data_IF_978016748752
#
_entry.id   IF_978016748752
#
_cell.length_a   1.000
_cell.length_b   1.000
_cell.length_c   1.000
_cell.angle_alpha   90.00
_cell.angle_beta   90.00
_cell.angle_gamma   90.00
#
_symmetry.space_group_name_H-M   'P 1'
#
loop_
_entity.id
_entity.type
_entity.pdbx_description
1 polymer ?
#
# COMPACT_ATOMS: atom_id res chain seq x y z
N UNK A 1 12.04 -0.36 3.15
CA UNK A 1 11.36 -0.10 1.84
C UNK A 1 12.08 -0.52 1.11
N UNK A 2 11.76 -1.66 0.35
CA UNK A 2 12.44 -2.10 -0.70
C UNK A 2 12.23 -1.27 -2.29
N UNK A 3 13.00 -1.37 -2.64
CA UNK A 3 13.54 -0.73 -4.19
C UNK A 3 13.94 -1.57 -5.18
N UNK A 4 12.89 -2.53 -5.20
CA UNK A 4 12.69 -3.48 -6.77
C UNK A 4 12.58 -2.92 -7.84
N UNK A 5 12.66 -3.14 -8.87
CA UNK A 5 12.36 -3.34 -10.40
C UNK A 5 11.23 -4.58 -10.16
N UNK A 6 9.52 -4.13 -10.56
CA UNK A 6 8.48 -5.00 -10.52
C UNK A 6 7.64 -4.72 -11.36
N UNK A 7 7.31 -6.09 -11.86
CA UNK A 7 6.19 -6.06 -12.60
C UNK A 7 4.73 -5.70 -12.22
N UNK A 8 4.31 -4.43 -12.20
CA UNK A 8 2.62 -3.95 -11.61
C UNK A 8 2.09 -4.15 -12.54
N UNK A 9 0.70 -4.79 -12.37
CA UNK A 9 -0.56 -4.14 -13.50
C UNK A 9 -1.48 -3.59 -11.99
N UNK A 10 -2.53 -3.14 -12.93
CA UNK A 10 -3.38 -2.28 -12.19
C UNK A 10 -4.80 -2.39 -13.27
N UNK A 11 -5.82 -2.95 -12.64
CA UNK A 11 -6.84 -3.27 -13.37
C UNK A 11 -8.36 -2.41 -12.47
N UNK A 12 -9.32 -1.68 -13.35
CA UNK A 12 -9.63 -0.74 -12.68
C UNK A 12 -11.08 -0.37 -12.65
N UNK A 13 -11.99 -1.41 -11.90
CA UNK A 13 -13.56 -1.44 -12.66
C UNK A 13 -14.70 -1.12 -11.54
N UNK A 14 -15.70 -0.09 -11.57
CA UNK A 14 -16.57 0.12 -11.09
C UNK A 14 -17.93 -0.55 -10.89
N UNK A 15 -18.17 -1.73 -11.22
CA UNK A 15 -19.07 -2.68 -11.63
C UNK A 15 -18.84 -3.48 -10.05
N UNK A 16 -20.07 -3.85 -9.28
CA UNK A 16 -19.87 -4.39 -8.15
C UNK A 16 -19.47 -6.28 -8.42
N UNK A 17 -18.76 -6.72 -7.60
CA UNK A 17 -17.89 -7.88 -7.99
C UNK A 17 -18.40 -9.01 -6.75
N UNK A 18 -18.75 -9.76 -7.11
CA UNK A 18 -19.51 -11.14 -6.30
C UNK A 18 -17.93 -11.38 -5.45
N UNK A 19 -17.66 -11.73 -4.14
CA UNK A 19 -16.76 -12.64 -3.41
C UNK A 19 -16.30 -13.67 -4.83
N UNK A 20 -17.26 -14.16 -5.05
CA UNK A 20 -16.89 -15.46 -5.70
C UNK A 20 -16.15 -15.26 -7.20
N UNK A 21 -16.58 -14.06 -7.72
CA UNK A 21 -15.60 -13.24 -8.69
C UNK A 21 -14.10 -13.35 -8.20
N UNK A 22 -13.94 -12.55 -7.22
CA UNK A 22 -12.89 -12.05 -6.64
C UNK A 22 -11.70 -13.09 -6.67
N UNK A 23 -12.26 -14.09 -5.65
CA UNK A 23 -11.39 -14.92 -5.28
C UNK A 23 -11.32 -16.00 -6.29
N UNK A 24 -12.47 -15.96 -7.71
CA UNK A 24 -11.69 -17.00 -8.69
C UNK A 24 -10.59 -16.20 -9.39
N UNK A 25 -10.55 -15.17 -10.08
CA UNK A 25 -9.37 -14.09 -10.39
C UNK A 25 -8.52 -14.20 -9.62
N UNK A 26 -7.99 -14.10 -8.31
CA UNK A 26 -7.19 -14.30 -7.98
C UNK A 26 -6.61 -15.47 -7.27
N UNK A 27 -6.91 -16.56 -7.42
CA UNK A 27 -7.02 -18.19 -7.35
C UNK A 27 -6.33 -18.59 -8.92
N UNK A 28 -6.93 -18.07 -10.44
CA UNK A 28 -6.00 -18.36 -11.33
C UNK A 28 -5.18 -17.69 -11.75
N UNK A 29 -4.79 -16.25 -11.86
CA UNK A 29 -3.84 -15.92 -11.78
C UNK A 29 -2.52 -15.73 -10.73
N UNK A 30 -3.09 -16.17 -9.25
CA UNK A 30 -1.92 -17.25 -8.62
C UNK A 30 -1.68 -18.41 -9.38
N UNK A 31 -2.34 -19.25 -9.82
CA UNK A 31 -1.94 -19.96 -10.63
C UNK A 31 -1.17 -20.52 -11.55
N UNK A 32 -1.88 -19.09 -12.19
CA UNK A 32 -0.79 -18.95 -13.87
C UNK A 32 0.16 -18.54 -13.73
N UNK A 33 0.31 -17.38 -12.68
CA UNK A 33 1.83 -17.22 -12.30
C UNK A 33 3.01 -17.76 -11.31
N UNK A 34 2.43 -18.48 -10.82
CA UNK A 34 3.22 -19.48 -9.55
C UNK A 34 3.98 -20.23 -10.24
N UNK A 35 4.30 -20.85 -11.65
CA UNK A 35 5.20 -21.66 -12.06
C UNK A 35 6.26 -20.93 -12.81
N UNK A 36 6.39 -19.10 -12.43
CA UNK A 36 7.20 -18.80 -13.09
C UNK A 36 7.94 -17.99 -11.76
N UNK A 37 7.70 -18.19 -10.57
CA UNK A 37 7.55 -17.67 -9.54
C UNK A 37 9.13 -18.67 -8.76
N UNK A 38 10.25 -18.39 -8.05
CA UNK A 38 11.53 -18.89 -7.22
C UNK A 38 10.32 -19.53 -6.32
N UNK A 39 9.48 -20.30 -6.25
CA UNK A 39 9.62 -21.18 -4.91
C UNK A 39 10.11 -22.20 -3.94
N UNK A 40 11.36 -21.93 -4.23
CA UNK A 40 12.39 -21.85 -2.60
C UNK A 40 12.50 -20.45 -2.06
N UNK A 41 12.32 -19.34 -2.65
CA UNK A 41 11.66 -17.99 -2.15
C UNK A 41 10.47 -17.90 -2.06
N UNK A 42 9.21 -18.53 -1.62
CA UNK A 42 8.01 -19.26 -0.85
C UNK A 42 8.06 -19.87 -0.14
N UNK A 43 8.66 -19.47 1.22
CA UNK A 43 8.95 -20.32 2.73
C UNK A 43 7.82 -19.69 2.79
N UNK A 44 6.48 -18.19 2.47
CA UNK A 44 5.37 -18.35 3.51
C UNK A 44 4.25 -17.44 2.10
N UNK A 45 2.98 -18.13 2.38
CA UNK A 45 1.63 -17.14 1.73
C UNK A 45 0.91 -17.21 2.55
N UNK A 46 0.29 -15.93 2.43
CA UNK A 46 -0.84 -15.62 3.12
C UNK A 46 -1.96 -14.75 2.27
N UNK A 47 -3.34 -15.29 3.14
CA UNK A 47 -4.48 -14.19 2.13
C UNK A 47 -4.48 -13.78 3.83
N UNK A 48 -4.82 -12.21 3.16
CA UNK A 48 -6.10 -11.04 4.06
C UNK A 48 -6.89 -10.70 3.34
N UNK A 49 -8.03 -10.84 4.46
CA UNK A 49 -9.24 -10.31 3.77
C UNK A 49 -10.22 -9.49 5.13
N UNK A 50 -11.15 -8.35 4.42
CA UNK A 50 -11.70 -7.78 5.45
C UNK A 50 -13.24 -8.07 4.60
N UNK A 51 -14.13 -7.91 5.94
CA UNK A 51 -15.41 -8.24 5.66
C UNK A 51 -16.47 -6.45 6.18
N UNK A 52 -17.04 -6.13 5.56
CA UNK A 52 -17.51 -4.85 5.70
C UNK A 52 -17.94 -4.27 6.83
N UNK A 53 -17.59 -3.75 7.33
CA UNK A 53 -17.33 -3.00 8.84
C UNK A 53 -16.74 -4.07 9.76
N UNK A 54 -15.89 -4.79 9.64
CA UNK A 54 -14.88 -6.11 10.86
C UNK A 54 -13.57 -6.29 10.43
N UNK A 55 -12.76 -6.60 11.52
CA UNK A 55 -11.58 -5.94 11.79
C UNK A 55 -11.14 -7.48 10.22
N UNK A 56 -9.62 -7.27 10.25
CA UNK A 56 -8.87 -8.23 9.25
C UNK A 56 -8.48 -9.19 9.84
N UNK A 57 -8.94 -10.14 8.54
CA UNK A 57 -8.78 -11.53 9.22
C UNK A 57 -7.46 -12.32 8.10
N UNK A 58 -6.60 -13.01 9.01
CA UNK A 58 -5.61 -13.55 8.29
C UNK A 58 -5.38 -14.81 8.32
N UNK A 59 -5.19 -15.99 7.35
CA UNK A 59 -4.59 -17.22 7.06
C UNK A 59 -3.62 -17.10 6.25
N UNK A 60 -2.91 -18.42 6.56
CA UNK A 60 -2.22 -19.35 5.61
C UNK A 60 -2.71 -19.44 4.44
N UNK A 61 -2.22 -19.30 2.87
CA UNK A 61 -2.88 -19.62 1.86
C UNK A 61 -3.69 -21.39 1.57
N UNK A 62 -2.85 -21.87 2.57
CA UNK A 62 -2.68 -23.90 2.66
C UNK A 62 -4.07 -23.56 3.60
N UNK A 63 -4.51 -22.72 4.09
CA UNK A 63 -5.86 -22.68 5.36
C UNK A 63 -6.77 -22.23 5.03
N UNK A 64 -6.49 -21.27 4.01
CA UNK A 64 -7.83 -20.69 3.25
C UNK A 64 -9.10 -21.38 2.99
N UNK A 65 -10.18 -21.64 3.72
CA UNK A 65 -11.62 -21.92 3.13
C UNK A 65 -11.97 -21.25 1.71
N UNK A 66 -11.58 -21.61 0.79
CA UNK A 66 -11.69 -20.75 -0.52
C UNK A 66 -13.49 -20.63 -0.57
N UNK A 67 -13.71 -21.98 -0.13
CA UNK A 67 -15.24 -22.05 -0.46
C UNK A 67 -16.13 -20.97 0.00
N UNK A 68 -15.77 -20.46 1.65
CA UNK A 68 -16.09 -20.25 2.26
C UNK A 68 -15.93 -18.65 2.16
N UNK A 69 -14.88 -18.01 1.39
CA UNK A 69 -14.40 -16.70 0.87
C UNK A 69 -15.15 -16.58 -0.97
N UNK A 70 -15.65 -17.47 -0.96
CA UNK A 70 -16.38 -17.46 -2.49
C UNK A 70 -18.12 -16.67 -1.90
N UNK A 71 -18.17 -17.25 -1.10
CA UNK A 71 -20.17 -16.92 -0.35
C UNK A 71 -19.45 -15.51 0.37
N UNK A 72 -19.05 -14.92 0.79
CA UNK A 72 -19.19 -13.65 1.39
C UNK A 72 -18.73 -12.46 0.56
N UNK A 73 -19.11 -11.61 0.71
CA UNK A 73 -18.99 -9.82 0.30
C UNK A 73 -17.53 -9.38 0.86
N UNK A 74 -16.49 -9.06 -0.09
CA UNK A 74 -15.08 -9.03 0.52
C UNK A 74 -15.28 -7.63 0.41
N UNK A 75 -14.80 -7.10 1.20
CA UNK A 75 -13.88 -5.76 0.68
C UNK A 75 -12.56 -5.47 1.00
N UNK A 76 -11.76 -6.27 1.18
CA UNK A 76 -10.40 -6.24 0.81
C UNK A 76 -10.27 -7.97 0.67
N UNK A 77 -9.18 -8.40 -0.58
CA UNK A 77 -8.36 -9.87 -0.76
C UNK A 77 -7.13 -9.59 -1.11
N UNK A 78 -6.32 -9.37 0.04
CA UNK A 78 -4.62 -9.80 -0.16
C UNK A 78 -4.39 -10.90 -0.29
N UNK A 79 -3.72 -11.48 -1.59
CA UNK A 79 -2.56 -12.25 -1.03
C UNK A 79 -0.89 -12.36 -1.67
N UNK A 80 -0.65 -12.37 -0.22
CA UNK A 80 0.78 -12.25 -0.13
C UNK A 80 1.56 -13.09 -0.27
N UNK A 81 2.76 -13.58 -1.22
CA UNK A 81 3.45 -14.34 -1.03
C UNK A 81 5.19 -13.91 -0.68
N UNK A 82 5.99 -14.68 0.13
CA UNK A 82 7.58 -14.29 0.21
C UNK A 82 8.57 -15.06 1.00
N UNK A 83 9.42 -14.75 1.38
CA UNK A 83 10.87 -15.28 2.23
C UNK A 83 10.17 -14.45 3.58
N UNK A 84 10.99 -14.97 4.48
CA UNK A 84 10.75 -14.84 5.93
C UNK A 84 12.09 -13.28 5.91
N UNK A 85 12.19 -13.31 5.41
CA UNK A 85 13.54 -11.74 5.31
C UNK A 85 12.01 -10.30 4.10
N UNK A 86 11.28 -10.79 3.11
CA UNK A 86 10.73 -9.85 2.26
C UNK A 86 9.33 -10.52 2.30
N UNK A 87 8.49 -9.86 3.05
CA UNK A 87 7.50 -10.16 3.15
C UNK A 87 6.10 -9.75 2.05
N UNK A 88 6.35 -9.27 1.15
CA UNK A 88 6.04 -9.32 0.06
C UNK A 88 6.78 -9.47 -1.48
N UNK A 89 7.09 -10.44 -1.95
CA UNK A 89 7.83 -11.26 -3.14
C UNK A 89 6.68 -11.12 -4.49
N UNK A 90 5.71 -11.96 -3.94
CA UNK A 90 4.07 -11.74 -4.87
C UNK A 90 2.88 -11.38 -4.08
N UNK A 91 2.63 -10.23 -4.51
CA UNK A 91 0.83 -9.29 -4.05
C UNK A 91 0.15 -9.08 -5.11
N UNK A 92 -0.99 -9.91 -4.51
CA UNK A 92 -2.40 -9.42 -5.73
C UNK A 92 -3.09 -8.41 -4.47
N UNK A 93 -3.99 -7.52 -4.44
CA UNK A 93 -4.74 -6.97 -3.74
C UNK A 93 -5.86 -6.62 -4.74
N UNK A 94 -7.04 -7.08 -4.27
CA UNK A 94 -8.15 -6.29 -4.37
C UNK A 94 -8.55 -5.67 -3.12
N UNK A 95 -9.76 -3.89 -3.47
CA UNK A 95 -9.84 -3.31 -2.64
C UNK A 95 -10.96 -3.01 -3.08
N UNK A 96 -11.93 -2.91 -2.20
CA UNK A 96 -13.90 -2.08 -2.23
C UNK A 96 -13.59 -0.83 -2.48
N UNK A 97 -14.88 -0.33 -2.99
CA UNK A 97 -15.22 0.63 -3.10
C UNK A 97 -16.35 1.31 -2.00
N UNK A 98 -15.13 1.84 -1.39
CA UNK A 98 -16.06 2.99 -0.38
C UNK A 98 -16.16 4.59 -0.81
N UNK A 99 -17.34 5.25 -0.60
CA UNK A 99 -17.91 6.39 -1.34
C UNK A 99 -17.19 6.91 -2.86
N UNK A 100 -18.46 6.07 -3.93
CA UNK A 100 -17.90 5.86 -5.28
C UNK A 100 -16.77 5.63 -5.71
N UNK A 101 -15.76 5.40 -4.61
CA UNK A 101 -14.41 4.91 -5.45
C UNK A 101 -14.29 3.24 -6.76
N UNK A 102 -13.93 3.29 -7.83
CA UNK A 102 -13.80 1.81 -7.59
C UNK A 102 -13.37 1.13 -7.31
N UNK A 103 -13.46 -0.71 -7.28
CA UNK A 103 -13.25 -1.53 -7.18
C UNK A 103 -11.36 -1.64 -7.77
N UNK A 104 -10.36 -2.19 -7.35
CA UNK A 104 -8.81 -1.97 -7.75
C UNK A 104 -8.57 -3.39 -7.44
N UNK A 105 -8.13 -4.25 -8.84
CA UNK A 105 -7.16 -5.13 -8.66
C UNK A 105 -5.99 -4.80 -8.75
N UNK A 106 -5.03 -4.49 -7.86
CA UNK A 106 -3.48 -4.31 -7.83
C UNK A 106 -2.59 -5.52 -6.96
N UNK A 107 -2.07 -5.91 -8.79
CA UNK A 107 -0.50 -6.95 -8.22
C UNK A 107 0.33 -6.51 -8.63
N UNK A 108 1.93 -7.03 -7.82
CA UNK A 108 3.16 -6.70 -8.09
C UNK A 108 4.07 -8.37 -8.20
N UNK A 109 4.78 -8.32 -8.93
CA UNK A 109 5.73 -9.43 -8.95
C UNK A 109 7.44 -9.01 -8.99
N UNK A 110 7.78 -9.07 -7.97
CA UNK A 110 9.10 -8.66 -7.89
C UNK A 110 9.94 -9.24 -8.79
N UNK A 111 11.02 -8.66 -9.33
CA UNK A 111 12.10 -8.75 -9.81
C UNK A 111 13.11 -10.03 -9.40
N UNK A 112 13.58 -9.67 -8.00
CA UNK A 112 14.08 -11.08 -7.43
C UNK A 112 13.63 -12.35 -7.62
N UNK A 113 12.37 -12.41 -7.21
CA UNK A 113 11.58 -13.96 -7.77
C UNK A 113 11.38 -14.01 -9.13
N UNK A 114 11.94 -13.25 -9.98
CA UNK A 114 12.21 -13.83 -11.52
C UNK A 114 12.94 -13.75 -11.90
N UNK A 115 13.70 -15.41 -12.00
CA UNK A 115 14.17 -15.75 -12.69
C UNK A 115 15.12 -15.35 -13.59
N UNK A 116 15.03 -14.55 -14.01
CA UNK A 116 15.91 -13.42 -14.88
C UNK A 116 15.82 -14.22 -16.87
N UNK A 117 15.98 -15.29 -16.79
CA UNK A 117 15.28 -16.21 -17.70
C UNK A 117 13.87 -16.63 -18.41
N UNK A 118 12.75 -16.25 -17.75
CA UNK A 118 11.40 -16.41 -17.46
C UNK A 118 10.81 -15.14 -17.96
N UNK A 119 10.76 -13.98 -18.46
CA UNK A 119 10.83 -12.55 -18.24
C UNK A 119 9.23 -12.64 -19.20
N UNK A 120 9.66 -12.93 -20.62
CA UNK A 120 8.99 -13.61 -21.63
C UNK A 120 7.71 -14.34 -21.25
N UNK A 121 8.14 -15.67 -20.69
CA UNK A 121 6.94 -16.17 -20.91
C UNK A 121 6.22 -15.88 -19.47
N UNK A 122 6.48 -14.92 -18.48
CA UNK A 122 5.86 -14.85 -17.79
C UNK A 122 5.10 -13.44 -18.06
N UNK A 123 5.42 -12.41 -19.32
CA UNK A 123 5.05 -11.31 -20.22
C UNK A 123 3.59 -11.68 -20.86
N UNK A 124 3.79 -12.81 -21.20
CA UNK A 124 2.70 -13.05 -22.40
C UNK A 124 1.71 -13.92 -21.12
N UNK A 125 1.91 -14.33 -20.06
CA UNK A 125 0.73 -15.10 -19.05
C UNK A 125 0.00 -13.91 -18.19
N UNK A 126 0.76 -12.74 -18.10
CA UNK A 126 1.34 -11.50 -17.19
C UNK A 126 -0.54 -10.81 -17.86
N UNK A 127 -0.10 -10.74 -19.09
CA UNK A 127 -0.82 -9.97 -20.65
C UNK A 127 -2.22 -11.07 -20.50
N UNK A 128 -2.06 -12.09 -21.20
CA UNK A 128 -3.74 -12.85 -21.10
C UNK A 128 -4.22 -12.62 -19.85
N UNK A 129 -3.88 -12.99 -18.30
CA UNK A 129 -4.71 -12.78 -17.43
C UNK A 129 -5.15 -11.76 -17.18
N UNK A 130 -4.41 -9.87 -18.06
CA UNK A 130 -4.90 -8.96 -17.52
C UNK A 130 -5.94 -8.52 -18.48
N UNK A 131 -5.69 -9.05 -19.53
CA UNK A 131 -6.78 -8.68 -20.82
C UNK A 131 -7.99 -10.11 -19.96
N UNK A 132 -7.63 -11.33 -19.46
CA UNK A 132 -9.24 -12.12 -19.01
C UNK A 132 -9.77 -10.91 -18.28
N UNK A 133 -9.01 -10.54 -16.68
CA UNK A 133 -9.59 -9.87 -15.85
C UNK A 133 -10.42 -8.47 -16.36
N UNK A 134 -9.74 -7.94 -17.35
CA UNK A 134 -10.25 -6.35 -17.70
C UNK A 134 -11.10 -6.52 -18.20
N UNK A 135 -11.82 -8.08 -19.07
CA UNK A 135 -13.10 -8.09 -19.78
C UNK A 135 -14.18 -8.99 -18.85
N UNK A 136 -13.53 -10.14 -17.78
CA UNK A 136 -14.20 -10.71 -16.63
C UNK A 136 -14.90 -9.44 -15.87
N UNK A 137 -13.93 -8.17 -15.50
CA UNK A 137 -14.56 -7.39 -14.27
C UNK A 137 -15.62 -6.35 -15.12
N UNK A 138 -15.82 -6.13 -16.39
CA UNK A 138 -16.34 -4.59 -17.02
C UNK A 138 -15.27 -3.58 -16.60
N UNK A 139 -13.98 -3.72 -16.41
CA UNK A 139 -12.97 -2.62 -15.82
C UNK A 139 -12.97 -1.74 -17.25
N UNK A 140 -12.68 -0.73 -16.53
CA UNK A 140 -12.95 1.28 -17.32
C UNK A 140 -11.72 1.39 -17.99
N UNK A 141 -10.58 0.79 -17.00
CA UNK A 141 -8.99 1.14 -17.01
C UNK A 141 -8.25 0.15 -16.49
N UNK A 142 -6.66 0.26 -16.69
CA UNK A 142 -5.91 -0.20 -16.03
C UNK A 142 -4.31 -0.39 -17.03
N UNK A 143 -3.21 -0.42 -16.32
CA UNK A 143 -2.23 -0.88 -17.28
C UNK A 143 -1.46 -1.69 -16.60
N UNK A 144 0.14 -2.16 -17.02
CA UNK A 144 1.08 -2.84 -16.96
C UNK A 144 2.17 -2.05 -17.20
N UNK A 145 3.54 -2.10 -16.16
CA UNK A 145 4.32 -1.52 -16.06
C UNK A 145 5.53 -2.62 -15.67
N UNK A 146 6.92 -2.16 -15.79
CA UNK A 146 8.04 -2.96 -15.27
C UNK A 146 9.03 -1.84 -14.92
N UNK A 147 8.36 -1.60 -13.59
CA UNK A 147 8.94 -0.04 -12.92
C UNK A 147 9.82 -0.67 -11.44
N UNK A 148 10.64 0.50 -10.81
CA UNK A 148 10.42 0.56 -9.65
C UNK A 148 9.73 0.23 -8.57
N UNK A 149 9.19 -0.07 -7.50
CA UNK A 149 7.96 -0.31 -7.12
C UNK A 149 8.48 0.34 -5.76
N UNK A 150 7.30 0.79 -5.01
CA UNK A 150 7.31 1.62 -3.39
C UNK A 150 5.84 0.83 -3.21
N UNK A 151 6.09 0.10 -2.15
CA UNK A 151 4.97 -0.76 -1.63
C UNK A 151 3.43 0.89 -0.33
N UNK A 152 4.02 1.79 -0.79
CA UNK A 152 3.39 2.92 -0.19
C UNK A 152 2.09 3.18 -1.04
N UNK A 153 0.99 2.60 -0.95
CA UNK A 153 -0.18 2.85 -1.02
C UNK A 153 -0.55 2.67 -2.34
N UNK A 154 -1.85 2.74 -3.14
CA UNK A 154 -1.97 2.65 -4.71
C UNK A 154 -1.78 3.22 -5.03
N UNK A 155 -1.21 4.03 -5.49
CA UNK A 155 -0.92 5.41 -6.43
C UNK A 155 -0.22 4.93 -7.19
N UNK A 156 -0.20 4.59 -8.66
CA UNK A 156 0.54 4.61 -9.46
C UNK A 156 1.86 5.42 -9.50
N UNK A 157 2.97 4.89 -10.71
CA UNK A 157 3.97 5.26 -10.58
C UNK A 157 4.34 6.94 -11.08
N UNK A 158 3.30 7.31 -11.96
CA UNK A 158 2.75 9.03 -12.86
C UNK A 158 2.44 9.54 -11.63
N UNK A 159 0.95 9.15 -10.59
CA UNK A 159 0.12 9.80 -9.96
C UNK A 159 1.60 10.25 -8.53
N UNK A 160 2.29 9.46 -8.63
CA UNK A 160 3.38 9.59 -7.22
C UNK A 160 4.12 10.88 -8.01
N UNK A 161 5.00 10.80 -9.23
CA UNK A 161 5.41 12.05 -9.90
C UNK A 161 4.45 13.46 -9.47
N UNK A 162 3.37 13.37 -10.20
CA UNK A 162 2.36 14.64 -10.36
C UNK A 162 1.97 15.10 -8.76
N UNK A 163 2.04 14.39 -8.02
CA UNK A 163 1.50 14.33 -6.56
C UNK A 163 0.09 14.36 -6.20
N UNK A 164 -0.26 13.32 -7.55
CA UNK A 164 -1.83 13.05 -7.27
C UNK A 164 -2.54 12.15 -6.14
N UNK A 165 -2.81 12.48 -4.85
CA UNK A 165 -3.45 11.61 -4.02
C UNK A 165 -4.15 10.94 -4.77
N UNK A 166 -3.86 8.68 -4.68
CA UNK A 166 -4.65 8.32 -5.46
C UNK A 166 -6.09 8.38 -5.49
N UNK A 167 -7.06 8.70 -4.10
CA UNK A 167 -8.62 8.72 -3.64
C UNK A 167 -8.75 9.81 -4.39
N UNK A 168 -8.04 10.82 -5.01
CA UNK A 168 -8.81 11.91 -5.46
C UNK A 168 -8.72 11.57 -7.54
N UNK A 169 -8.02 10.60 -7.60
CA UNK A 169 -7.95 10.49 -9.20
C UNK A 169 -8.90 9.17 -9.23
N UNK A 170 -8.86 8.25 -8.52
CA UNK A 170 -10.16 7.31 -8.27
C UNK A 170 -11.51 7.03 -9.06
N UNK A 171 -12.59 8.38 -8.91
CA UNK A 171 -13.41 9.25 -9.25
C UNK A 171 -13.38 9.06 -10.93
N UNK A 172 -12.47 9.18 -11.30
CA UNK A 172 -12.38 9.70 -12.50
C UNK A 172 -11.84 8.72 -13.69
N UNK A 173 -11.46 7.60 -12.69
CA UNK A 173 -11.07 6.33 -13.70
C UNK A 173 -11.73 5.98 -15.22
N UNK A 174 -13.04 6.44 -14.91
CA UNK A 174 -14.01 5.88 -16.03
C UNK A 174 -13.46 6.55 -17.51
N UNK A 175 -12.89 8.19 -17.17
CA UNK A 175 -12.24 9.36 -18.45
C UNK A 175 -10.83 9.50 -18.07
N UNK A 176 -10.46 9.04 -17.02
CA UNK A 176 -8.61 9.19 -17.52
C UNK A 176 -8.16 8.27 -16.51
N UNK A 177 -7.03 7.93 -17.08
CA UNK A 177 -5.74 6.97 -17.15
C UNK A 177 -5.20 7.06 -16.10
N UNK A 178 -4.32 5.85 -15.24
CA UNK A 178 -3.17 6.33 -13.91
C UNK A 178 -1.97 6.79 -14.52
N UNK A 179 -1.97 6.93 -15.53
CA UNK A 179 -0.64 7.23 -16.10
C UNK A 179 -0.47 6.80 -18.13
N UNK A 180 0.70 6.30 -18.28
CA UNK A 180 0.92 5.65 -19.66
C UNK A 180 2.14 4.85 -19.41
N UNK A 181 1.89 3.74 -19.89
CA UNK A 181 2.61 2.30 -19.53
C UNK A 181 3.23 1.46 -20.70
N UNK A 182 3.99 -0.01 -20.18
CA UNK A 182 4.27 -0.38 -21.21
C UNK A 182 3.11 -0.85 -22.17
N UNK A 183 1.96 -1.55 -21.54
CA UNK A 183 0.63 -1.76 -21.29
C UNK A 183 -0.12 -1.35 -21.08
N UNK A 184 -1.45 -0.80 -21.39
CA UNK A 184 -2.40 0.06 -21.07
C UNK A 184 -3.77 -0.95 -21.75
N UNK A 185 -4.95 -0.40 -20.92
CA UNK A 185 -6.11 -0.98 -20.79
C UNK A 185 -7.16 0.37 -21.53
N UNK A 186 -8.17 0.63 -22.64
CA UNK A 186 -8.72 1.80 -22.57
C UNK A 186 -10.10 1.36 -23.29
N UNK A 187 -11.50 1.92 -22.14
CA UNK A 187 -12.43 1.96 -23.36
C UNK A 187 -12.63 2.90 -24.28
N UNK A 188 -13.95 3.06 -24.77
CA UNK A 188 -13.83 4.01 -25.66
C UNK A 188 -14.16 5.29 -25.20
N UNK A 189 -14.73 5.89 -23.98
CA UNK A 189 -14.66 6.91 -23.41
C UNK A 189 -13.11 7.21 -22.71
N UNK A 190 -12.10 6.57 -23.02
CA UNK A 190 -10.86 6.89 -22.96
C UNK A 190 -10.41 7.42 -24.52
N UNK A 191 -10.83 6.13 -25.78
CA UNK A 191 -10.10 7.24 -26.89
C UNK A 191 -10.80 8.06 -27.31
N UNK A 192 -12.15 8.56 -27.14
CA UNK A 192 -12.62 9.85 -27.69
C UNK A 192 -12.04 10.95 -27.50
N UNK A 193 -11.70 11.69 -26.05
CA UNK A 193 -10.70 12.81 -25.52
C UNK A 193 -9.39 12.76 -26.57
N UNK A 194 -9.09 11.44 -27.20
CA UNK A 194 -7.42 11.69 -27.57
C UNK A 194 -7.59 11.35 -29.28
N UNK A 195 -8.81 11.40 -29.72
CA UNK A 195 -9.07 10.89 -31.09
C UNK A 195 -9.44 9.93 -31.83
N UNK A 196 -9.69 8.96 -30.84
CA UNK A 196 -10.28 7.85 -31.33
C UNK A 196 -9.33 6.71 -31.89
N UNK A 197 -9.55 5.25 -32.26
CA UNK A 197 -9.10 4.47 -32.69
C UNK A 197 -8.00 4.86 -33.70
N UNK A 198 -8.33 5.42 -34.70
CA UNK A 198 -7.47 6.07 -35.41
C UNK A 198 -6.01 6.61 -35.53
N UNK A 199 -6.78 7.90 -34.51
CA UNK A 199 -5.48 8.55 -33.71
C UNK A 199 -4.33 7.49 -33.05
N UNK A 200 -5.24 6.51 -32.36
CA UNK A 200 -3.62 5.81 -31.83
C UNK A 200 -3.00 5.09 -32.49
N UNK A 201 -3.68 4.52 -33.81
CA UNK A 201 -3.15 3.78 -34.60
C UNK A 201 -1.87 4.70 -35.62
N UNK A 202 -1.82 6.09 -35.08
CA UNK A 202 -0.90 6.87 -36.18
C UNK A 202 0.41 6.69 -35.27
N UNK A 203 -0.02 6.54 -34.07
CA UNK A 203 1.67 6.51 -33.18
C UNK A 203 2.10 5.27 -33.60
N UNK A 204 3.48 4.86 -33.04
CA UNK A 204 4.36 3.57 -33.06
C UNK A 204 3.94 2.73 -31.91
N UNK A 205 2.97 2.36 -31.76
CA UNK A 205 2.62 1.14 -30.47
C UNK A 205 2.71 -0.28 -31.34
N UNK A 206 3.68 -1.21 -30.92
CA UNK A 206 3.38 -2.25 -31.12
C UNK A 206 2.50 -3.10 -31.57
N UNK A 207 1.52 -3.25 -30.64
CA UNK A 207 0.55 -3.76 -30.56
C UNK A 207 -0.83 -3.19 -29.77
N UNK A 208 -1.80 -3.44 -30.88
CA UNK A 208 -2.96 -2.97 -30.16
C UNK A 208 -4.25 -3.79 -30.77
N UNK A 209 -4.96 -4.54 -29.44
CA UNK A 209 -5.88 -5.65 -29.76
C UNK A 209 -7.28 -4.88 -28.76
N UNK A 210 -8.74 -5.25 -30.01
CA UNK A 210 -9.95 -4.98 -29.36
C UNK A 210 -10.27 -6.22 -28.65
N UNK A 211 -10.73 -5.65 -27.56
CA UNK A 211 -11.12 -6.66 -26.13
C UNK A 211 -13.15 -6.42 -26.01
N UNK A 212 -13.92 -7.20 -25.90
CA UNK A 212 -15.63 -6.95 -25.79
C UNK A 212 -15.68 -5.55 -25.29
N UNK A 213 -15.43 -5.25 -23.82
CA UNK A 213 -15.05 -3.94 -23.27
C UNK A 213 -14.04 -2.75 -23.55
N UNK A 214 -13.26 -2.72 -24.40
CA UNK A 214 -12.06 -2.12 -24.81
C UNK A 214 -11.02 -2.52 -25.65
N UNK A 215 -10.14 -2.03 -25.56
CA UNK A 215 -8.88 -1.94 -26.09
C UNK A 215 -7.58 -2.25 -25.13
N UNK A 216 -6.70 -3.08 -25.45
CA UNK A 216 -5.64 -3.33 -25.00
C UNK A 216 -4.12 -3.10 -25.92
N UNK A 217 -3.46 -2.15 -25.46
CA UNK A 217 -2.47 -1.61 -26.24
C UNK A 217 -0.76 -1.75 -25.42
N UNK A 218 -0.40 -2.10 -26.21
CA UNK A 218 1.25 -2.24 -25.85
C UNK A 218 2.57 -2.06 -26.69
N UNK A 219 3.11 -1.24 -26.16
CA UNK A 219 4.44 0.10 -26.46
C UNK A 219 5.77 -0.74 -26.97
N UNK A 220 5.72 -1.79 -26.79
CA UNK A 220 7.02 -2.74 -27.29
C UNK A 220 7.14 -4.01 -27.01
N UNK A 221 8.07 -4.92 -28.06
CA UNK A 221 7.98 -6.17 -28.10
C UNK A 221 8.24 -6.91 -26.55
N UNK A 222 9.21 -6.29 -25.96
CA UNK A 222 10.12 -6.13 -24.50
C UNK A 222 9.34 -5.48 -23.43
N UNK A 223 9.35 -5.66 -22.41
CA UNK A 223 8.16 -4.42 -21.31
C UNK A 223 9.49 -3.68 -20.62
N UNK A 224 10.87 -4.22 -20.89
CA UNK A 224 12.06 -3.72 -19.96
C UNK A 224 12.34 -2.95 -20.86
N UNK A 225 12.55 -2.60 -22.35
CA UNK A 225 12.70 -1.79 -23.32
C UNK A 225 11.54 -1.15 -24.41
N UNK A 226 11.39 0.22 -23.57
CA UNK A 226 9.83 1.03 -24.55
C UNK A 226 11.09 1.74 -24.99
N UNK A 227 11.22 1.84 -26.34
CA UNK A 227 11.89 3.48 -27.10
C UNK A 227 11.38 4.71 -26.52
N UNK A 228 12.36 5.21 -26.03
CA UNK A 228 11.67 6.50 -25.53
C UNK A 228 11.06 7.75 -26.75
N UNK A 229 11.30 7.64 -27.56
CA UNK A 229 10.27 8.09 -28.67
C UNK A 229 9.11 7.72 -28.55
N UNK A 230 8.45 6.59 -28.81
CA UNK A 230 7.32 6.08 -28.32
C UNK A 230 6.51 6.85 -27.55
N UNK A 231 7.30 6.87 -26.12
CA UNK A 231 6.98 6.83 -24.41
C UNK A 231 6.55 8.39 -24.58
N UNK A 232 7.15 9.58 -25.54
CA UNK A 232 7.15 10.65 -25.48
C UNK A 232 5.86 11.20 -26.59
N UNK A 233 5.75 10.28 -27.48
CA UNK A 233 4.70 10.38 -28.50
C UNK A 233 3.07 9.94 -27.44
N UNK A 234 2.96 9.02 -26.94
CA UNK A 234 2.49 8.47 -26.43
C UNK A 234 1.94 9.39 -24.79
N UNK A 235 2.59 9.92 -24.39
CA UNK A 235 2.63 11.18 -23.02
C UNK A 235 1.61 11.91 -23.72
N UNK A 236 2.16 12.49 -25.01
CA UNK A 236 1.21 13.69 -25.58
C UNK A 236 0.05 13.06 -26.41
N UNK A 237 -0.10 12.01 -26.61
CA UNK A 237 -1.66 11.43 -26.92
C UNK A 237 -2.54 11.48 -25.58
N UNK A 238 -1.72 11.15 -24.61
CA UNK A 238 -2.86 10.71 -23.19
C UNK A 238 -2.88 12.14 -22.43
N UNK A 239 -2.25 12.73 -22.94
CA UNK A 239 -2.62 14.44 -22.61
C UNK A 239 -3.66 14.54 -21.49
N UNK A 240 -5.09 14.47 -22.75
CA UNK A 240 -6.65 14.47 -22.52
C UNK A 240 -7.08 13.73 -21.32
N UNK A 241 -6.49 12.53 -21.00
CA UNK A 241 -6.64 11.79 -20.40
C UNK A 241 -5.75 11.44 -19.36
N UNK A 242 -4.96 12.02 -19.08
CA UNK A 242 -4.08 11.99 -17.76
C UNK A 242 -4.03 12.48 -16.65
N UNK A 243 -4.29 12.42 -15.44
CA UNK A 243 -4.48 12.67 -14.10
C UNK A 243 -3.70 14.44 -14.35
N UNK A 244 -3.64 15.19 -13.60
CA UNK A 244 -3.74 16.43 -13.24
C UNK A 244 -3.02 16.70 -11.99
N UNK A 245 -1.85 17.47 -11.91
CA UNK A 245 -1.21 17.73 -10.93
C UNK A 245 -1.92 19.09 -10.18
N UNK A 246 -1.75 19.05 -8.76
CA UNK A 246 -2.50 19.79 -7.88
C UNK A 246 -1.80 21.08 -8.20
N UNK A 247 -2.41 22.48 -8.42
CA UNK A 247 -1.52 23.60 -8.56
C UNK A 247 -0.80 23.82 -6.87
N UNK A 248 0.49 24.10 -7.72
CA UNK A 248 0.91 24.35 -5.86
C UNK A 248 1.87 23.47 -5.22
N UNK A 249 2.00 22.71 -5.55
CA UNK A 249 2.58 21.00 -5.20
C UNK A 249 3.78 21.45 -6.31
N UNK A 250 5.07 21.06 -5.54
CA UNK A 250 6.14 21.16 -6.09
C UNK A 250 5.97 19.53 -6.75
N UNK A 251 6.30 19.26 -7.83
CA UNK A 251 7.16 17.98 -7.74
C UNK A 251 7.72 16.95 -7.19
N UNK A 252 7.53 16.00 -7.65
CA UNK A 252 8.20 14.89 -6.33
C UNK A 252 9.75 14.85 -6.36
N UNK A 253 10.47 15.36 -5.44
CA UNK A 253 11.86 15.68 -5.82
C UNK A 253 13.15 14.27 -6.11
N UNK A 254 12.42 13.05 -5.81
CA UNK A 254 13.30 11.64 -6.19
C UNK A 254 12.58 10.44 -6.89
N UNK A 255 11.55 10.81 -7.51
CA UNK A 255 10.32 9.72 -8.58
C UNK A 255 10.58 9.36 -9.78
N UNK A 256 11.34 8.40 -9.69
CA UNK A 256 11.70 7.72 -10.82
C UNK A 256 12.42 8.39 -12.17
N UNK A 257 13.51 7.64 -12.52
CA UNK A 257 14.27 7.88 -14.06
C UNK A 257 13.97 8.69 -14.83
N UNK A 258 12.27 7.25 -14.97
CA UNK A 258 11.67 6.75 -16.12
C UNK A 258 10.36 8.12 -16.59
N UNK A 259 10.01 8.61 -15.67
CA UNK A 259 9.57 9.89 -16.09
C UNK A 259 10.40 11.12 -16.23
N UNK A 260 11.01 11.12 -15.99
CA UNK A 260 12.17 12.58 -16.53
C UNK A 260 11.95 12.32 -18.06
N UNK A 261 10.51 13.22 -18.31
CA UNK A 261 10.38 14.20 -19.03
C UNK A 261 9.22 14.68 -19.84
N UNK A 262 8.34 14.75 -18.98
CA UNK A 262 6.84 15.17 -18.51
C UNK A 262 6.84 16.29 -19.31
N UNK A 263 6.01 16.36 -20.82
CA UNK A 263 6.30 18.48 -21.06
C UNK A 263 5.29 19.21 -20.38
N UNK A 264 6.28 19.85 -19.43
CA UNK A 264 5.64 20.97 -18.91
C UNK A 264 4.27 21.82 -19.45
N UNK A 265 3.21 21.83 -18.96
CA UNK A 265 2.08 22.18 -19.64
C UNK A 265 2.53 23.51 -20.20
N UNK A 266 2.10 23.83 -21.59
CA UNK A 266 2.47 24.88 -22.27
C UNK A 266 1.50 26.11 -22.06
N UNK A 267 2.04 26.67 -21.30
CA UNK A 267 0.72 28.02 -20.72
C UNK A 267 -0.11 28.13 -19.31
N UNK A 268 -0.03 29.10 -18.85
CA UNK A 268 -1.05 29.59 -18.07
C UNK A 268 -1.01 29.36 -16.55
N UNK A 269 -0.05 29.10 -15.94
CA UNK A 269 -0.45 30.39 -14.72
C UNK A 269 0.80 31.18 -14.09
N UNK A 270 -0.12 32.31 -13.81
CA UNK A 270 1.12 33.40 -13.04
C UNK A 270 1.67 32.80 -11.73
N UNK A 271 2.47 33.60 -11.19
CA UNK A 271 3.22 33.39 -10.10
C UNK A 271 2.21 33.57 -9.03
N UNK A 272 2.28 32.35 -8.22
CA UNK A 272 1.27 33.32 -6.70
C UNK A 272 1.33 33.97 -5.69
N UNK A 273 1.07 34.85 -5.36
CA UNK A 273 1.25 35.65 -4.30
C UNK A 273 2.03 35.25 -3.01
N UNK A 274 3.35 35.57 -2.66
CA UNK A 274 3.68 35.04 -1.64
C UNK A 274 3.35 35.80 -0.25
N UNK A 275 2.06 35.09 0.53
CA UNK A 275 2.21 35.62 1.77
C UNK A 275 0.67 34.34 2.31
N UNK A 276 1.46 33.37 2.43
CA UNK A 276 0.74 32.48 3.86
C UNK A 276 1.72 31.82 4.32
N UNK A 277 2.36 31.72 5.56
CA UNK A 277 3.32 30.36 6.16
C UNK A 277 2.16 29.35 6.25
N UNK A 278 3.34 28.50 5.15
CA UNK A 278 2.61 27.01 5.61
C UNK A 278 3.47 26.50 6.69
N UNK A 279 2.86 25.47 7.08
CA UNK A 279 3.54 25.06 8.39
C UNK A 279 4.98 23.70 7.73
N UNK A 280 6.28 25.37 7.83
CA UNK A 280 7.45 23.86 7.09
C UNK A 280 7.87 23.33 8.01
N UNK A 281 7.91 21.99 8.05
CA UNK A 281 8.40 21.01 9.16
C UNK A 281 9.97 21.18 9.04
N UNK A 282 10.40 21.22 9.83
CA UNK A 282 11.96 22.23 9.64
C UNK A 282 12.88 20.54 10.19
N UNK A 283 14.30 20.70 9.57
CA UNK A 283 14.80 19.83 9.40
C UNK A 283 15.26 19.65 11.29
N UNK A 284 14.95 20.72 12.35
CA UNK A 284 14.94 20.37 13.57
C UNK A 284 13.83 19.72 13.86
N UNK A 285 12.59 19.21 13.47
CA UNK A 285 11.63 18.62 13.58
C UNK A 285 11.83 17.23 12.95
N UNK A 286 12.20 17.18 11.77
CA UNK A 286 12.33 15.75 11.56
C UNK A 286 13.72 15.55 12.34
N UNK A 287 14.79 15.86 12.44
CA UNK A 287 16.05 15.42 13.45
C UNK A 287 15.18 14.69 14.65
N UNK A 288 14.19 15.57 15.59
CA UNK A 288 13.51 15.30 16.37
C UNK A 288 12.62 14.00 16.46
N UNK A 289 11.61 13.76 15.49
CA UNK A 289 11.13 12.41 15.03
C UNK A 289 12.00 11.50 14.78
N UNK A 290 13.26 11.63 14.06
CA UNK A 290 14.54 10.35 13.85
C UNK A 290 14.78 9.99 15.33
N UNK A 291 15.35 11.08 15.70
CA UNK A 291 16.19 11.05 17.64
C UNK A 291 14.81 10.08 18.34
N UNK A 292 13.60 9.99 18.73
CA UNK A 292 13.09 9.73 18.81
C UNK A 292 12.61 8.28 18.62
N UNK A 293 13.22 7.71 17.60
CA UNK A 293 13.45 6.12 17.35
C UNK A 293 14.69 5.84 17.63
N UNK A 294 15.50 6.62 17.60
CA UNK A 294 17.09 6.35 18.26
C UNK A 294 17.13 6.16 19.44
N UNK A 295 16.61 6.76 20.72
CA UNK A 295 16.65 6.71 21.53
C UNK A 295 15.13 7.39 22.26
N UNK A 296 14.07 6.45 22.42
CA UNK A 296 13.23 6.39 22.97
C UNK A 296 13.01 6.56 24.85
N UNK A 297 12.21 7.70 24.60
CA UNK A 297 12.29 7.83 26.42
C UNK A 297 11.58 6.77 27.47
N UNK A 298 12.20 6.47 28.33
CA UNK A 298 11.63 5.76 29.55
C UNK A 298 10.34 5.90 30.02
N UNK A 299 9.39 5.01 29.80
CA UNK A 299 8.12 5.19 29.97
C UNK A 299 7.62 5.93 31.51
N UNK A 300 8.32 5.51 32.47
CA UNK A 300 8.23 6.07 33.91
C UNK A 300 9.01 7.62 34.10
N UNK A 301 9.50 7.97 33.34
CA UNK A 301 10.31 9.31 33.46
C UNK A 301 9.73 9.81 32.63
N UNK A 302 9.13 9.61 31.12
CA UNK A 302 8.44 10.19 30.19
C UNK A 302 7.10 10.54 31.13
N UNK A 303 6.16 9.57 31.45
CA UNK A 303 4.84 9.70 32.62
C UNK A 303 4.80 10.70 33.47
N UNK A 304 5.80 10.62 34.30
CA UNK A 304 6.43 11.73 35.34
C UNK A 304 6.48 12.85 35.22
N UNK A 305 7.13 13.32 34.42
CA UNK A 305 7.46 14.30 33.53
C UNK A 305 6.21 15.13 32.82
N UNK A 306 5.46 14.61 32.05
CA UNK A 306 4.29 14.56 31.30
C UNK A 306 3.31 15.29 31.58
N UNK A 307 2.72 16.30 31.37
CA UNK A 307 1.87 17.54 31.90
C UNK A 307 0.42 17.37 31.17
N UNK A 308 0.51 16.73 30.20
CA UNK A 308 -1.09 15.89 29.65
C UNK A 308 -1.80 15.02 30.63
N UNK A 309 -2.95 14.99 30.74
CA UNK A 309 -3.67 14.30 31.70
C UNK A 309 -3.94 12.95 31.32
N UNK A 310 -3.95 12.65 30.01
CA UNK A 310 -3.98 11.75 28.85
C UNK A 310 -3.07 11.50 28.23
N UNK A 311 -1.47 11.26 28.43
CA UNK A 311 -0.45 11.01 27.66
C UNK A 311 -0.26 10.17 26.73
N UNK A 312 -1.02 8.83 26.93
CA UNK A 312 -0.55 7.57 26.48
C UNK A 312 -1.55 6.91 26.06
N UNK A 313 -2.15 6.61 25.08
CA UNK A 313 -3.60 5.89 24.50
C UNK A 313 -5.19 6.42 25.37
N UNK A 314 -4.97 7.70 25.38
CA UNK A 314 -6.23 8.17 26.00
C UNK A 314 -7.48 7.63 25.88
N UNK A 315 -7.74 6.83 24.32
CA UNK A 315 -8.71 5.80 24.14
C UNK A 315 -9.08 4.81 25.47
N UNK A 316 -7.48 4.34 25.70
CA UNK A 316 -7.30 2.91 26.21
C UNK A 316 -7.60 2.94 27.73
N UNK A 317 -6.44 4.11 28.26
CA UNK A 317 -6.01 4.33 29.45
C UNK A 317 -6.99 5.98 30.26
N UNK A 318 -7.43 6.65 29.79
CA UNK A 318 -8.00 7.45 30.05
C UNK A 318 -7.52 8.39 31.22
N UNK A 319 -6.49 8.59 32.01
CA UNK A 319 -5.70 9.59 32.31
C UNK A 319 -3.91 8.42 32.28
N UNK A 320 -3.26 9.83 32.57
CA UNK A 320 -1.57 9.44 33.27
C UNK A 320 -1.43 8.69 34.19
N UNK A 321 -2.16 8.57 35.29
CA UNK A 321 -2.17 7.35 36.67
C UNK A 321 -2.09 6.20 35.89
N UNK A 322 -3.54 6.38 35.24
CA UNK A 322 -3.93 4.76 34.45
C UNK A 322 -2.79 4.07 33.91
N UNK A 323 -2.32 4.95 32.82
CA UNK A 323 -0.72 4.71 32.23
C UNK A 323 -0.14 4.49 32.90
N UNK A 324 0.74 5.19 34.06
CA UNK A 324 1.17 4.94 35.18
C UNK A 324 1.72 3.77 35.53
N UNK A 325 0.39 3.27 36.18
CA UNK A 325 -0.03 1.96 36.80
C UNK A 325 -0.04 0.76 35.43
N UNK A 326 0.04 0.86 34.23
CA UNK A 326 -0.09 -0.25 33.55
C UNK A 326 1.33 -0.43 32.87
N UNK A 327 2.21 0.64 32.99
CA UNK A 327 2.99 0.54 32.53
C UNK A 327 4.31 -0.24 33.90
N UNK A 328 3.95 0.41 34.99
CA UNK A 328 4.43 -0.92 36.24
C UNK A 328 4.28 -2.15 36.25
N UNK A 329 2.45 -2.30 36.16
CA UNK A 329 2.35 -3.78 35.79
C UNK A 329 3.34 -4.35 34.75
N UNK A 330 3.80 -3.91 33.58
CA UNK A 330 4.70 -4.62 32.87
C UNK A 330 6.85 -5.00 33.54
N UNK A 331 6.61 -3.50 34.19
CA UNK A 331 7.96 -3.47 35.31
C UNK A 331 7.70 -5.15 36.34
N UNK A 332 6.65 -5.30 37.34
CA UNK A 332 6.65 -6.12 38.18
C UNK A 332 6.34 -7.34 37.66
N UNK A 333 5.36 -7.25 35.99
CA UNK A 333 5.32 -8.61 35.37
C UNK A 333 7.30 -9.52 34.88
N UNK A 334 8.20 -8.31 35.12
CA UNK A 334 9.57 -8.61 34.76
C UNK A 334 9.90 -7.75 33.72
N UNK A 335 9.47 -7.00 32.91
CA UNK A 335 10.42 -5.95 31.99
C UNK A 335 11.35 -5.65 32.84
N UNK A 336 12.47 -5.36 31.42
CA UNK A 336 13.93 -5.22 31.79
C UNK A 336 14.00 -3.37 31.53
N UNK A 337 12.72 -2.89 30.63
CA UNK A 337 12.83 -1.29 29.74
C UNK A 337 11.69 -1.25 29.27
N UNK A 338 11.06 -0.45 29.33
CA UNK A 338 9.43 0.15 28.92
C UNK A 338 9.67 1.53 28.09
N UNK A 339 9.89 1.12 26.86
CA UNK A 339 9.87 3.02 26.13
C UNK A 339 8.86 3.48 25.53
N UNK A 340 8.50 4.68 25.33
CA UNK A 340 7.35 5.42 24.89
C UNK A 340 7.63 5.57 23.25
N UNK A 341 7.13 5.01 22.33
CA UNK A 341 7.51 5.49 20.86
C UNK A 341 5.68 6.05 20.16
N UNK A 342 6.18 6.25 19.00
CA UNK A 342 4.98 7.59 18.14
C UNK A 342 4.90 8.43 19.16
N UNK A 343 5.61 9.57 19.43
CA UNK A 343 5.30 10.18 20.41
C UNK A 343 4.84 11.75 19.58
N UNK A 344 3.74 12.30 19.64
CA UNK A 344 3.06 13.36 19.05
C UNK A 344 3.44 14.61 19.71
N UNK A 345 4.45 15.57 19.25
CA UNK A 345 4.66 16.75 20.47
C UNK A 345 4.12 18.06 19.17
N UNK A 346 3.43 17.92 18.69
CA UNK A 346 2.77 19.02 18.14
C UNK A 346 2.64 20.10 18.91
N UNK A 347 3.35 21.77 18.40
CA UNK A 347 2.91 22.54 19.14
C UNK A 347 1.26 23.27 19.76
N UNK A 348 0.13 22.65 18.74
CA UNK A 348 -1.07 23.17 19.18
C UNK A 348 -1.55 22.13 20.37
N UNK A 349 -0.98 20.64 19.85
CA UNK A 349 -1.37 19.55 20.76
C UNK A 349 -0.97 20.24 22.83
N UNK A 350 0.43 20.33 22.62
CA UNK A 350 1.55 21.06 23.53
C UNK A 350 0.52 21.68 24.38
N UNK A 351 -0.13 22.86 23.66
CA UNK A 351 -0.93 23.97 24.03
C UNK A 351 -2.57 23.67 24.53
N UNK A 352 -3.22 22.95 23.91
CA UNK A 352 -4.27 22.06 24.50
C UNK A 352 -4.16 20.84 25.43
N UNK A 353 -3.73 20.13 25.19
CA UNK A 353 -3.93 18.63 26.08
C UNK A 353 -2.76 19.07 27.25
N UNK A 354 -2.13 20.17 27.24
CA UNK A 354 -0.79 20.34 28.24
C UNK A 354 0.72 19.89 28.15
N UNK A 355 0.84 18.97 27.31
CA UNK A 355 2.22 18.15 27.17
C UNK A 355 1.83 17.15 26.05
N UNK A 356 2.75 16.41 25.16
CA UNK A 356 2.93 15.95 23.93
C UNK A 356 2.04 13.91 24.30
N UNK A 357 1.49 13.62 23.58
CA UNK A 357 0.84 12.76 23.65
C UNK A 357 1.74 10.89 22.86
N UNK A 358 1.14 9.79 23.06
CA UNK A 358 1.96 8.85 22.26
C UNK A 358 0.41 7.98 22.51
N UNK A 359 1.17 6.84 21.32
CA UNK A 359 0.12 6.01 21.09
C UNK A 359 0.79 4.41 21.11
N UNK A 360 1.93 4.05 21.59
CA UNK A 360 2.57 3.14 21.73
C UNK A 360 3.77 2.48 22.93
N UNK A 361 4.15 1.29 23.12
CA UNK A 361 5.39 0.98 23.99
C UNK A 361 5.78 0.37 23.68
N UNK A 362 7.55 0.04 23.74
CA UNK A 362 7.96 -0.45 23.21
C UNK A 362 8.68 -1.59 24.79
N UNK A 363 8.29 -2.66 24.68
CA UNK A 363 8.87 -3.50 26.46
C UNK A 363 9.74 -3.99 26.01
N UNK A 364 10.88 -4.27 26.68
CA UNK A 364 12.01 -5.17 26.31
C UNK A 364 11.94 -6.31 27.92
N UNK A 365 12.00 -7.98 27.18
CA UNK A 365 11.53 -9.05 27.75
C UNK A 365 12.67 -9.29 28.70
N UNK A 366 12.34 -9.99 29.54
CA UNK A 366 13.88 -10.54 30.14
C UNK A 366 13.67 -11.81 30.09
N UNK A 367 15.17 -12.17 30.03
CA UNK A 367 15.89 -13.71 29.36
C UNK A 367 15.38 -15.09 30.16
N UNK A 368 14.33 -14.61 31.15
CA UNK A 368 14.11 -15.59 32.27
C UNK A 368 12.56 -15.55 31.52
N UNK A 369 12.10 -16.95 30.78
CA UNK A 369 11.18 -17.54 30.54
C UNK A 369 9.96 -17.48 31.22
N UNK A 370 9.95 -17.40 32.32
CA UNK A 370 8.34 -17.12 33.15
C UNK A 370 8.07 -15.62 33.55
N UNK A 371 9.45 -15.03 33.55
CA UNK A 371 8.90 -13.50 33.75
C UNK A 371 8.41 -12.87 32.23
N UNK A 372 8.89 -13.15 31.15
CA UNK A 372 8.66 -13.44 29.71
C UNK A 372 7.12 -13.40 29.70
N UNK A 373 6.33 -14.99 30.03
CA UNK A 373 5.45 -15.11 29.63
C UNK A 373 3.97 -14.13 30.51
N UNK A 374 4.65 -13.55 31.50
CA UNK A 374 3.86 -12.92 32.17
C UNK A 374 3.38 -11.80 31.59
N UNK A 375 4.51 -11.45 31.02
CA UNK A 375 4.84 -9.44 30.40
C UNK A 375 3.61 -10.12 28.95
N UNK A 376 3.97 -11.09 28.32
CA UNK A 376 3.12 -11.88 27.49
C UNK A 376 1.82 -11.83 27.38
N UNK A 377 1.02 -12.31 28.75
CA UNK A 377 0.34 -12.51 28.87
C UNK A 377 -0.57 -11.54 29.40
N UNK A 378 -0.30 -10.05 29.82
CA UNK A 378 -0.74 -9.11 29.57
C UNK A 378 -0.72 -8.15 28.34
N UNK A 379 0.56 -8.40 27.70
CA UNK A 379 -0.21 -8.32 26.30
C UNK A 379 -1.28 -8.95 25.55
N UNK A 380 -0.87 -10.09 25.66
CA UNK A 380 -2.32 -10.63 25.33
C UNK A 380 -3.77 -10.24 25.66
N UNK A 381 -3.82 -10.20 26.91
CA UNK A 381 -5.26 -9.09 27.72
C UNK A 381 -5.37 -7.77 26.50
N UNK A 382 -4.52 -7.45 26.61
CA UNK A 382 -4.55 -5.87 25.96
C UNK A 382 -4.88 -6.50 24.51
N UNK A 383 -4.17 -6.90 23.79
CA UNK A 383 -4.75 -6.66 22.79
C UNK A 383 -6.37 -7.84 22.27
N UNK A 384 -6.56 -8.50 22.87
CA UNK A 384 -8.16 -8.96 23.14
C UNK A 384 -8.73 -7.75 23.64
N UNK A 385 -8.93 -7.09 24.54
CA UNK A 385 -9.43 -5.52 24.88
C UNK A 385 -9.71 -4.69 23.64
N UNK A 386 -8.43 -4.34 23.56
CA UNK A 386 -8.50 -4.03 21.57
C UNK A 386 -9.03 -4.57 20.52
N UNK A 387 -9.27 -6.03 21.21
CA UNK A 387 -9.83 -7.05 19.73
C UNK A 387 -9.22 -7.02 18.25
N UNK A 388 -8.19 -7.63 18.52
CA UNK A 388 -7.00 -7.48 17.60
C UNK A 388 -6.44 -9.41 17.61
N UNK A 389 -7.48 -9.69 19.04
CA UNK A 389 -7.55 -11.68 19.10
C UNK A 389 -8.70 -12.36 19.04
N UNK A 390 -9.16 -13.84 18.44
CA UNK A 390 -10.18 -14.21 18.86
C UNK A 390 -9.49 -15.50 19.61
N UNK A 391 -10.25 -16.01 19.89
CA UNK A 391 -9.76 -17.07 21.37
C UNK A 391 -8.63 -18.17 21.30
N UNK A 392 -7.95 -18.11 20.24
CA UNK A 392 -7.32 -19.50 19.81
C UNK A 392 -5.64 -18.90 19.15
N UNK A 393 -6.03 -17.22 19.14
CA UNK A 393 -4.65 -17.12 18.19
C UNK A 393 -3.53 -16.15 19.47
N UNK A 394 -2.60 -17.34 19.86
CA UNK A 394 -2.06 -16.71 21.13
C UNK A 394 -0.03 -16.18 20.57
N UNK A 395 0.18 -15.82 21.88
CA UNK A 395 0.99 -14.90 21.14
C UNK A 395 2.76 -15.96 21.43
N UNK A 396 2.54 -16.86 21.16
CA UNK A 396 3.29 -17.96 21.11
C UNK A 396 4.82 -17.87 20.57
N UNK A 397 4.48 -17.36 19.20
CA UNK A 397 6.03 -17.55 18.19
C UNK A 397 6.84 -15.91 18.92
N UNK A 398 6.49 -14.98 19.76
CA UNK A 398 7.12 -14.03 19.94
C UNK A 398 7.61 -13.96 21.54
N UNK A 399 7.72 -15.25 21.58
CA UNK A 399 8.14 -15.79 22.50
C UNK A 399 9.90 -15.80 22.58
N UNK A 400 10.43 -15.67 21.42
CA UNK A 400 11.84 -15.29 21.04
C UNK A 400 12.22 -13.98 20.54
N UNK A 401 11.54 -12.60 20.74
CA UNK A 401 11.88 -11.67 20.19
C UNK A 401 13.05 -10.40 20.22
N UNK A 402 13.24 -11.00 21.94
CA UNK A 402 14.26 -9.87 22.79
C UNK A 402 12.86 -8.67 22.93
N UNK A 403 11.85 -8.27 22.25
CA UNK A 403 11.13 -7.30 22.90
C UNK A 403 9.91 -7.48 22.30
N UNK A 404 8.63 -6.59 22.40
CA UNK A 404 7.42 -6.52 22.05
C UNK A 404 6.83 -5.22 21.90
N UNK A 405 6.46 -4.68 20.95
CA UNK A 405 5.40 -3.44 20.41
C UNK A 405 3.87 -3.75 21.22
N UNK A 406 3.56 -2.76 22.17
CA UNK A 406 2.09 -2.64 22.28
C UNK A 406 1.92 -1.13 21.82
N UNK A 407 0.36 -1.46 20.76
CA UNK A 407 -0.19 -0.23 20.11
C UNK A 407 -1.62 -0.10 19.89
N UNK A 408 -1.97 1.20 20.35
CA UNK A 408 -3.35 1.55 20.32
C UNK A 408 -4.12 2.86 19.56
N UNK A 409 -5.38 2.54 19.12
CA UNK A 409 -5.75 3.32 18.20
C UNK A 409 -6.79 4.04 18.24
#
# INVERSE_FOLDING_TARGET
>A
MIMGQAIRITIVTFEPLSGGTVVEVAQETFAAIKPHLRTDRLTHATVYWTLPWQKHRKRSLQRADWQALRQIELETLEIGAGDSEHSRLYNFNYHYAVNDWPFIFDWFIDGEILNNRALGALQETVVALSKQVFVATNACTGYISYDNYSSVGSASPYEMVIRCAPGMNMPKCRTQTRGYYWGNFLTGTHLEPIGGLERLQQVPIHHIEHLPNGYYMQLSEDMTDIPRPVLEEIAHLFSPILPQAKPGMPPGENVYQFVLDVPQPVGMLPEPPVSTPANTVTMADFARFTESFQNPPEAREWLAKNSNLSPLASNRFGSREVAQQFVESLYVAGATLVHVTMIHDEPWRIEQEGGPYAESLLVKLPDETKARAKILAIAEEEMRNEGFLEDDEGLEDKVREESISLWWD
#
